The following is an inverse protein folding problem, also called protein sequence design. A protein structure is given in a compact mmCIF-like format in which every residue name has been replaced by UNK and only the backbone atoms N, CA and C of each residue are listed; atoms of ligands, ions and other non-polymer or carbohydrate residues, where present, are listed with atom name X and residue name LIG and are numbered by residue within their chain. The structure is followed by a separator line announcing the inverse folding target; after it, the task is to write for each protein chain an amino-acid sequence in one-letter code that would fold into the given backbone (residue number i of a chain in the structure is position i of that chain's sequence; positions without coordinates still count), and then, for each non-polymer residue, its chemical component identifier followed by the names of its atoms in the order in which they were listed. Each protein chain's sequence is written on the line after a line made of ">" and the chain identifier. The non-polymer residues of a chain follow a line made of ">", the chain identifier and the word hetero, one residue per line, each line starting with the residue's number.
data_IF_773504243783
#
_entry.id   IF_773504243783
#
_cell.length_a   1.000
_cell.length_b   1.000
_cell.length_c   1.000
_cell.angle_alpha   90.00
_cell.angle_beta   90.00
_cell.angle_gamma   90.00
#
_symmetry.space_group_name_H-M   'P 1'
#
loop_
_entity.id
_entity.type
_entity.pdbx_description
1 polymer ?
#
# COMPACT_ATOMS: atom_id res chain seq x y z
N UNK A 1 -5.62 30.42 -38.46
CA UNK A 1 -5.12 29.14 -37.88
C UNK A 1 -4.31 29.01 -36.58
N UNK A 2 -3.80 30.14 -36.08
CA UNK A 2 -3.43 29.53 -34.57
C UNK A 2 -4.32 29.48 -33.40
N UNK A 3 -5.36 29.50 -33.46
CA UNK A 3 -6.40 28.99 -32.77
C UNK A 3 -6.81 27.63 -32.76
N UNK A 4 -6.89 26.96 -33.61
CA UNK A 4 -7.50 25.53 -33.80
C UNK A 4 -6.29 24.27 -33.46
N UNK A 5 -4.72 25.05 -33.53
CA UNK A 5 -3.14 24.54 -32.93
C UNK A 5 -3.64 24.60 -31.37
N UNK A 6 -3.87 25.76 -30.98
CA UNK A 6 -3.78 26.03 -29.19
C UNK A 6 -4.98 25.63 -28.46
N UNK A 7 -5.98 24.64 -28.97
CA UNK A 7 -7.28 24.05 -28.65
C UNK A 7 -6.60 22.27 -28.75
N UNK A 8 -6.01 22.05 -29.79
CA UNK A 8 -5.71 20.24 -29.74
C UNK A 8 -4.17 20.21 -28.84
N UNK A 9 -3.83 21.26 -28.18
CA UNK A 9 -2.22 21.17 -27.73
C UNK A 9 -3.15 21.47 -26.09
N UNK A 10 -3.97 22.05 -26.02
CA UNK A 10 -4.88 22.39 -24.18
C UNK A 10 -5.51 21.05 -24.10
N UNK A 11 -5.99 20.06 -24.89
CA UNK A 11 -6.59 18.72 -25.32
C UNK A 11 -5.71 17.70 -24.97
N UNK A 12 -4.30 17.79 -25.75
CA UNK A 12 -3.30 16.80 -25.39
C UNK A 12 -2.73 16.70 -24.12
N UNK A 13 -2.60 18.16 -23.81
CA UNK A 13 -2.29 18.29 -22.08
C UNK A 13 -2.77 17.69 -21.37
N UNK A 14 -4.31 17.57 -21.35
CA UNK A 14 -5.26 17.11 -20.68
C UNK A 14 -5.06 15.60 -20.43
N UNK A 15 -5.23 15.35 -21.56
CA UNK A 15 -4.55 13.58 -21.44
C UNK A 15 -3.68 13.12 -20.96
N UNK A 16 -2.49 13.55 -21.32
CA UNK A 16 -1.35 13.13 -20.72
C UNK A 16 -1.44 13.12 -19.34
N UNK A 17 -2.11 14.36 -18.13
CA UNK A 17 -2.34 14.60 -17.31
C UNK A 17 -3.20 13.45 -16.56
N UNK A 18 -4.04 13.46 -17.13
CA UNK A 18 -4.65 12.53 -16.73
C UNK A 18 -4.38 11.00 -16.99
N UNK A 19 -3.77 10.43 -17.82
CA UNK A 19 -3.04 9.45 -17.75
C UNK A 19 -1.90 9.15 -16.70
N UNK A 20 -0.98 10.16 -16.45
CA UNK A 20 0.35 10.57 -15.51
C UNK A 20 -0.84 10.34 -14.17
N UNK A 21 -1.63 11.11 -13.74
CA UNK A 21 -2.72 11.10 -12.44
C UNK A 21 -2.53 9.73 -12.05
N UNK A 22 -3.37 8.64 -13.23
CA UNK A 22 -3.82 7.37 -12.96
C UNK A 22 -2.90 6.34 -13.02
N UNK A 23 -1.91 6.71 -13.60
CA UNK A 23 -0.32 5.56 -13.26
C UNK A 23 0.16 6.08 -12.15
N UNK A 24 0.31 7.46 -11.58
CA UNK A 24 0.69 7.74 -10.03
C UNK A 24 -0.24 7.06 -9.08
N UNK A 25 -2.20 6.87 -8.93
CA UNK A 25 -2.95 6.61 -8.25
C UNK A 25 -2.73 4.86 -8.03
N UNK A 26 -2.40 4.06 -9.70
CA UNK A 26 -1.60 2.69 -9.69
C UNK A 26 -0.79 2.32 -8.87
N UNK A 27 0.10 3.23 -9.09
CA UNK A 27 1.81 3.42 -8.07
C UNK A 27 1.31 3.23 -6.72
N UNK A 28 0.46 3.84 -6.15
CA UNK A 28 0.29 3.92 -4.93
C UNK A 28 -0.64 2.95 -4.33
N UNK A 29 -1.76 2.32 -5.34
CA UNK A 29 -2.78 1.36 -4.67
C UNK A 29 -1.88 0.31 -3.79
N UNK A 30 -0.48 -0.08 -4.15
CA UNK A 30 -0.10 -1.51 -4.36
C UNK A 30 0.79 -1.83 -2.95
N UNK A 31 0.90 -1.12 -2.37
CA UNK A 31 1.70 -1.46 -1.09
C UNK A 31 2.45 -0.40 0.00
N UNK A 32 0.87 0.31 0.59
CA UNK A 32 1.22 1.40 1.58
C UNK A 32 1.30 0.86 2.77
N UNK A 33 3.04 0.85 3.06
CA UNK A 33 3.98 0.30 3.86
C UNK A 33 3.39 0.50 5.74
N UNK A 34 2.49 2.30 5.32
CA UNK A 34 1.74 2.75 6.66
C UNK A 34 0.19 1.99 6.94
N UNK A 35 -0.09 1.43 5.64
CA UNK A 35 -1.48 0.76 5.99
C UNK A 35 -1.21 -0.46 6.73
N UNK A 36 -0.48 -1.39 6.27
CA UNK A 36 -0.28 -3.01 6.25
C UNK A 36 0.96 -2.64 7.85
N UNK A 37 1.10 -1.63 8.36
CA UNK A 37 1.73 -1.77 10.05
C UNK A 37 0.76 -1.32 10.74
N UNK A 38 -0.23 -0.52 10.34
CA UNK A 38 -1.52 0.00 11.40
C UNK A 38 -2.57 -1.66 11.13
N UNK A 39 -2.59 -2.32 9.88
CA UNK A 39 -2.92 -3.42 10.40
C UNK A 39 -2.59 -4.70 10.88
N UNK A 40 -1.38 -4.78 10.94
CA UNK A 40 -0.55 -5.57 11.91
C UNK A 40 -0.41 -5.25 13.01
N UNK A 41 -0.35 -3.86 14.07
CA UNK A 41 -0.73 -3.70 15.01
C UNK A 41 -2.26 -3.88 15.36
N UNK A 42 -3.21 -4.14 14.82
CA UNK A 42 -4.56 -4.13 14.94
C UNK A 42 -4.31 -6.06 15.20
N UNK A 43 -3.99 -6.48 14.26
CA UNK A 43 -4.30 -7.78 14.12
C UNK A 43 -3.43 -7.97 15.55
N UNK A 44 -2.54 -7.73 15.83
CA UNK A 44 -1.66 -8.00 16.98
C UNK A 44 -2.12 -8.26 18.18
N UNK A 45 -3.13 -6.68 18.50
CA UNK A 45 -4.20 -6.37 19.39
C UNK A 45 -5.30 -7.44 20.12
N UNK A 46 -5.77 -8.07 18.53
CA UNK A 46 -7.00 -9.16 17.97
C UNK A 46 -6.10 -10.47 19.09
N UNK A 47 -4.72 -10.67 18.40
CA UNK A 47 -3.88 -11.68 19.12
C UNK A 47 -4.55 -11.41 20.61
N UNK A 48 -3.28 -10.85 21.18
CA UNK A 48 -3.62 -10.46 22.62
C UNK A 48 -5.15 -10.66 23.58
N UNK A 49 -5.59 -10.50 22.94
CA UNK A 49 -7.12 -10.51 23.28
C UNK A 49 -7.82 -12.20 23.45
N UNK A 50 -7.24 -13.08 22.13
CA UNK A 50 -7.95 -14.35 21.97
C UNK A 50 -7.21 -15.47 22.15
N UNK A 51 -5.78 -15.12 22.30
CA UNK A 51 -4.72 -15.80 22.16
C UNK A 51 -4.46 -17.14 21.25
N UNK A 52 -5.00 -16.66 20.42
CA UNK A 52 -5.25 -18.00 19.19
C UNK A 52 -4.19 -18.32 18.61
N UNK A 53 -3.41 -19.82 18.87
CA UNK A 53 -2.03 -20.30 18.25
C UNK A 53 -2.23 -20.12 16.60
N UNK A 54 -3.40 -20.29 16.23
CA UNK A 54 -3.69 -20.14 14.65
C UNK A 54 -3.65 -18.89 13.95
N UNK A 55 -4.06 -17.78 14.46
CA UNK A 55 -3.92 -16.72 14.40
C UNK A 55 -2.39 -16.10 14.38
N UNK A 56 -1.76 -16.65 15.49
CA UNK A 56 -0.59 -15.66 15.61
C UNK A 56 0.61 -16.22 13.93
N UNK A 57 0.64 -17.66 13.77
CA UNK A 57 1.06 -18.23 12.28
C UNK A 57 0.87 -17.56 11.44
N UNK A 58 -0.66 -17.05 10.94
CA UNK A 58 -1.09 -16.29 9.95
C UNK A 58 -0.11 -14.66 10.16
N UNK A 59 0.12 -13.94 11.21
CA UNK A 59 0.48 -12.81 11.80
C UNK A 59 1.81 -12.72 11.67
N UNK A 60 2.45 -14.38 11.72
CA UNK A 60 4.20 -14.10 11.50
C UNK A 60 4.45 -14.06 9.72
N UNK A 61 3.41 -14.81 9.08
CA UNK A 61 3.50 -14.58 7.92
C UNK A 61 3.64 -13.39 7.23
N UNK A 62 2.18 -12.76 7.74
CA UNK A 62 1.69 -11.02 7.42
C UNK A 62 3.23 -10.20 7.55
N UNK A 63 3.68 -10.70 8.90
CA UNK A 63 5.02 -9.54 9.48
C UNK A 63 6.31 -9.79 8.54
N UNK A 64 6.39 -11.10 7.53
CA UNK A 64 7.55 -11.36 6.97
C UNK A 64 7.11 -10.79 5.53
N UNK A 65 5.88 -10.68 5.24
CA UNK A 65 5.66 -10.18 3.99
C UNK A 65 5.88 -8.74 3.52
N UNK A 66 5.59 -7.78 5.37
CA UNK A 66 5.67 -6.49 5.70
C UNK A 66 7.56 -6.12 5.57
N UNK A 67 8.29 -6.80 6.21
CA UNK A 67 9.74 -6.82 6.34
C UNK A 67 10.24 -6.87 5.30
N UNK A 68 10.16 -7.38 4.17
CA UNK A 68 10.19 -8.33 2.91
C UNK A 68 10.30 -6.67 1.52
N UNK A 69 9.38 -6.01 1.82
CA UNK A 69 8.53 -4.70 1.06
C UNK A 69 8.79 -3.59 1.96
N UNK A 70 9.07 -3.44 3.32
CA UNK A 70 8.78 -2.00 4.21
C UNK A 70 9.79 -2.07 4.80
N UNK A 71 9.74 -0.45 5.54
CA UNK A 71 11.18 -0.06 6.50
C UNK A 71 10.18 0.50 7.59
N UNK A 72 10.72 0.74 9.02
CA UNK A 72 11.08 -0.26 9.31
C UNK A 72 10.35 -1.85 9.84
N UNK A 73 11.60 -2.06 9.97
CA UNK A 73 11.68 -3.94 10.03
C UNK A 73 10.20 -3.93 11.78
N UNK A 74 8.79 -5.16 11.44
CA UNK A 74 8.59 -5.49 12.61
C UNK A 74 9.34 -6.59 13.23
N UNK A 75 9.21 -6.60 14.69
CA UNK A 75 9.91 -8.07 15.43
C UNK A 75 8.92 -8.60 14.93
N UNK A 76 9.14 -10.22 14.63
CA UNK A 76 8.75 -11.03 14.47
C UNK A 76 8.15 -11.87 15.87
N UNK A 77 6.71 -12.39 16.01
CA UNK A 77 6.36 -12.41 17.25
C UNK A 77 6.78 -13.89 17.14
N UNK A 78 7.21 -14.63 19.03
CA UNK A 78 7.20 -15.53 19.25
C UNK A 78 5.92 -16.15 19.46
N UNK A 79 5.45 -17.35 18.50
CA UNK A 79 4.51 -18.09 18.81
C UNK A 79 4.52 -19.23 20.09
N UNK A 80 5.74 -19.32 20.75
CA UNK A 80 5.63 -20.53 21.50
C UNK A 80 5.99 -21.79 21.28
#
# INVERSE_FOLDING_TARGET
>A
MTLQRTKTIRSLILICVGVSCIGIIFGFTGNSCVIQHIAIMNDLKIYEETLNPEFCDDMVEKINLFNDDCQPQVEILDCG
#
